data_IF_984258768861
#
_entry.id   IF_984258768861
#
_cell.length_a   1.000
_cell.length_b   1.000
_cell.length_c   1.000
_cell.angle_alpha   90.00
_cell.angle_beta   90.00
_cell.angle_gamma   90.00
#
_symmetry.space_group_name_H-M   'P 1'
#
loop_
_entity.id
_entity.type
_entity.pdbx_description
1 polymer ?
#
# COMPACT_ATOMS: atom_id res chain seq x y z
N UNK A 1 21.44 -5.87 81.39
CA UNK A 1 21.96 -6.15 79.98
C UNK A 1 21.22 -6.52 79.46
N UNK A 2 21.27 -6.81 78.10
CA UNK A 2 20.65 -6.71 77.24
C UNK A 2 21.03 -8.67 76.42
N UNK A 3 20.22 -9.27 76.62
CA UNK A 3 20.46 -10.27 76.25
C UNK A 3 20.86 -10.60 74.84
N UNK A 4 21.78 -11.24 74.59
CA UNK A 4 22.99 -11.84 73.02
C UNK A 4 21.60 -12.38 72.61
N UNK A 5 21.23 -13.25 72.53
CA UNK A 5 19.87 -13.92 71.75
C UNK A 5 18.25 -13.03 71.31
N UNK A 6 18.31 -11.59 72.11
CA UNK A 6 17.30 -11.25 71.03
C UNK A 6 18.31 -9.90 70.07
N UNK A 7 19.61 -9.60 70.26
CA UNK A 7 20.24 -9.03 69.10
C UNK A 7 20.28 -9.79 68.00
N UNK A 8 20.55 -11.08 67.97
CA UNK A 8 20.39 -11.81 66.65
C UNK A 8 19.58 -12.18 66.67
N UNK A 9 18.00 -12.13 66.91
CA UNK A 9 16.72 -12.96 66.87
C UNK A 9 16.26 -11.21 65.88
N UNK A 10 16.34 -10.19 66.85
CA UNK A 10 16.47 -8.83 64.99
C UNK A 10 17.21 -8.97 64.43
N UNK A 11 18.04 -9.23 64.22
CA UNK A 11 18.99 -9.12 63.03
C UNK A 11 18.66 -10.12 62.01
N UNK A 12 18.53 -11.22 62.25
CA UNK A 12 17.87 -12.40 61.44
C UNK A 12 16.76 -11.75 60.92
N UNK A 13 15.67 -11.67 61.86
CA UNK A 13 14.21 -11.02 61.93
C UNK A 13 14.26 -9.51 60.32
N UNK A 14 15.55 -8.92 60.93
CA UNK A 14 15.81 -7.55 60.15
C UNK A 14 16.25 -7.64 58.45
N UNK A 15 17.00 -9.15 58.79
CA UNK A 15 17.67 -9.48 57.01
C UNK A 15 16.47 -10.26 56.37
N UNK A 16 15.52 -10.91 57.02
CA UNK A 16 14.50 -11.76 56.55
C UNK A 16 13.26 -11.20 56.05
N UNK A 17 12.95 -9.76 56.54
CA UNK A 17 12.57 -8.68 56.16
C UNK A 17 12.85 -8.43 54.49
N UNK A 18 13.73 -7.76 54.82
CA UNK A 18 15.12 -6.96 53.84
C UNK A 18 14.97 -7.65 52.74
N UNK A 19 15.20 -9.26 52.75
CA UNK A 19 15.57 -10.17 51.71
C UNK A 19 13.58 -10.41 51.11
N UNK A 20 12.81 -10.51 51.91
CA UNK A 20 11.70 -10.49 51.29
C UNK A 20 11.41 -9.69 50.72
N UNK A 21 11.34 -8.52 50.73
CA UNK A 21 11.11 -6.92 50.39
C UNK A 21 11.67 -6.63 48.93
N UNK A 22 13.05 -7.05 48.82
CA UNK A 22 14.02 -7.27 47.80
C UNK A 22 13.49 -8.02 46.93
N UNK A 23 13.61 -8.80 47.23
CA UNK A 23 12.73 -9.93 45.95
C UNK A 23 11.70 -9.75 45.24
N UNK A 24 11.13 -9.00 46.62
CA UNK A 24 9.30 -8.69 46.31
C UNK A 24 9.38 -7.43 45.50
N UNK A 25 10.66 -6.41 45.24
CA UNK A 25 10.80 -5.20 44.85
C UNK A 25 11.59 -6.03 43.00
N UNK A 26 12.19 -6.85 42.77
CA UNK A 26 12.68 -7.70 41.66
C UNK A 26 11.81 -7.92 41.09
N UNK A 27 10.80 -8.70 41.58
CA UNK A 27 9.50 -9.47 40.76
C UNK A 27 8.97 -7.91 39.92
N UNK A 28 8.82 -7.50 41.50
CA UNK A 28 8.00 -5.97 40.58
C UNK A 28 8.44 -5.21 39.70
N UNK A 29 9.97 -4.95 39.69
CA UNK A 29 10.68 -4.45 38.14
C UNK A 29 10.57 -5.55 37.27
N UNK A 30 10.86 -6.79 37.58
CA UNK A 30 10.92 -7.74 36.42
C UNK A 30 9.25 -7.61 35.05
N UNK A 31 8.34 -7.71 36.21
CA UNK A 31 7.04 -7.69 35.59
C UNK A 31 7.05 -6.33 34.97
N UNK A 32 7.05 -5.24 35.29
CA UNK A 32 6.84 -3.88 35.07
C UNK A 32 7.96 -4.07 33.34
N UNK A 33 9.02 -4.54 33.79
CA UNK A 33 9.99 -4.30 32.10
C UNK A 33 9.42 -5.41 31.64
N UNK A 34 9.43 -6.59 31.58
CA UNK A 34 8.68 -7.62 30.98
C UNK A 34 7.03 -7.18 29.76
N UNK A 35 6.04 -6.73 30.84
CA UNK A 35 4.96 -5.99 29.77
C UNK A 35 5.64 -5.19 28.96
N UNK A 36 6.52 -4.18 29.36
CA UNK A 36 6.95 -3.29 28.44
C UNK A 36 7.74 -3.71 26.82
N UNK A 37 8.31 -5.11 27.71
CA UNK A 37 9.48 -5.38 26.75
C UNK A 37 8.46 -6.39 25.37
N UNK A 38 7.37 -6.83 25.85
CA UNK A 38 6.23 -8.07 25.31
C UNK A 38 5.34 -7.04 24.71
N UNK A 39 5.11 -5.41 25.28
CA UNK A 39 4.31 -4.89 24.28
C UNK A 39 4.70 -4.62 23.60
N UNK A 40 6.51 -3.90 23.26
CA UNK A 40 6.67 -3.39 22.12
C UNK A 40 7.23 -4.47 21.04
N UNK A 41 7.16 -5.85 21.33
CA UNK A 41 7.50 -6.48 20.45
C UNK A 41 6.41 -6.57 19.88
N UNK A 42 4.75 -7.27 20.22
CA UNK A 42 3.95 -7.06 19.89
C UNK A 42 3.40 -6.20 18.93
N UNK A 43 3.80 -4.96 19.30
CA UNK A 43 3.75 -3.52 18.50
C UNK A 43 4.39 -3.25 17.09
N UNK A 44 5.92 -4.27 17.32
CA UNK A 44 6.76 -4.42 16.14
C UNK A 44 6.31 -5.48 15.33
N UNK A 45 5.42 -6.46 15.84
CA UNK A 45 5.09 -7.20 15.10
C UNK A 45 3.82 -7.19 14.54
N UNK A 46 2.72 -6.20 14.87
CA UNK A 46 1.59 -5.80 14.84
C UNK A 46 1.81 -4.63 13.19
N UNK A 47 2.86 -4.01 13.56
CA UNK A 47 3.21 -2.81 12.77
C UNK A 47 3.89 -3.40 11.58
N UNK A 48 4.27 -4.88 11.65
CA UNK A 48 5.29 -5.55 10.20
C UNK A 48 4.16 -6.17 9.75
N UNK A 49 2.84 -6.84 10.22
CA UNK A 49 1.63 -7.48 9.83
C UNK A 49 1.10 -6.43 8.97
N UNK A 50 0.58 -5.01 9.68
CA UNK A 50 -0.18 -4.12 8.77
C UNK A 50 0.64 -3.55 7.34
N UNK A 51 2.34 -3.14 7.53
CA UNK A 51 2.98 -3.44 6.48
C UNK A 51 3.05 -3.92 5.39
N UNK A 52 3.19 -5.53 5.60
CA UNK A 52 2.79 -6.11 4.72
C UNK A 52 1.57 -6.31 4.26
N UNK A 53 0.42 -5.87 4.62
CA UNK A 53 -1.12 -6.01 4.41
C UNK A 53 -1.61 -4.94 3.80
N UNK A 54 -0.89 -3.80 3.95
CA UNK A 54 -0.54 -2.35 3.18
C UNK A 54 -0.01 -2.31 1.94
N UNK A 55 1.47 -3.05 1.91
CA UNK A 55 2.16 -3.30 0.71
C UNK A 55 1.39 -4.02 -0.52
N UNK A 56 1.00 -5.75 -0.11
CA UNK A 56 -0.33 -6.31 -0.13
C UNK A 56 -1.41 -5.91 -1.59
N UNK A 57 -2.37 -4.90 -0.66
CA UNK A 57 -3.01 -3.79 -1.57
C UNK A 57 -3.00 -3.14 -2.26
N UNK A 58 -1.88 -2.15 -1.79
CA UNK A 58 -1.21 -0.95 -2.94
C UNK A 58 -0.90 -1.93 -4.18
N UNK A 59 0.18 -2.97 -3.94
CA UNK A 59 0.78 -3.54 -5.08
C UNK A 59 -0.13 -3.93 -5.95
N UNK A 60 -1.33 -4.72 -5.27
CA UNK A 60 -2.42 -5.11 -6.19
C UNK A 60 -2.91 -4.25 -6.81
N UNK A 61 -2.99 -3.24 -6.46
CA UNK A 61 -3.91 -2.35 -6.77
C UNK A 61 -3.50 -1.54 -8.33
N UNK A 62 -2.23 -1.29 -8.06
CA UNK A 62 -1.12 -0.62 -8.92
C UNK A 62 -1.12 -1.31 -9.96
N UNK A 63 -0.68 -3.09 -9.77
CA UNK A 63 -0.83 -4.03 -10.64
C UNK A 63 -1.80 -4.27 -11.68
N UNK A 64 -2.97 -3.99 -11.06
CA UNK A 64 -3.96 -4.29 -12.05
C UNK A 64 -4.52 -3.50 -12.83
N UNK A 65 -4.21 -1.91 -12.36
CA UNK A 65 -4.46 -0.94 -13.13
C UNK A 65 -3.33 -0.74 -14.08
N UNK A 66 -1.97 -1.29 -14.04
CA UNK A 66 -0.94 -1.14 -15.01
C UNK A 66 -1.25 -2.36 -16.58
N UNK A 67 -2.04 -3.35 -15.78
CA UNK A 67 -2.64 -4.37 -16.45
C UNK A 67 -3.27 -4.22 -17.61
N UNK A 68 -4.64 -3.63 -16.70
CA UNK A 68 -5.51 -3.43 -17.94
C UNK A 68 -5.46 -1.68 -18.70
N UNK A 69 -4.25 -0.92 -18.24
CA UNK A 69 -3.92 -0.34 -19.28
C UNK A 69 -3.03 -0.69 -20.12
N UNK A 70 -2.14 -1.60 -20.24
CA UNK A 70 -1.36 -2.13 -21.25
C UNK A 70 -2.38 -2.84 -22.21
N UNK A 71 -3.43 -3.55 -21.56
CA UNK A 71 -4.52 -4.24 -22.19
C UNK A 71 -5.21 -3.48 -23.10
N UNK A 72 -5.80 -2.02 -22.55
CA UNK A 72 -6.28 -0.84 -22.67
C UNK A 72 -5.61 -0.36 -24.71
N UNK A 73 -4.08 -0.24 -24.61
CA UNK A 73 -3.06 -0.11 -25.68
C UNK A 73 -2.98 -0.84 -26.23
N UNK A 74 -2.87 -2.13 -26.11
CA UNK A 74 -3.00 -3.70 -27.15
C UNK A 74 -4.38 -3.42 -27.94
N UNK A 75 -5.70 -3.52 -27.35
CA UNK A 75 -6.58 -3.88 -28.05
C UNK A 75 -7.43 -2.29 -28.90
N UNK A 76 -6.79 -0.89 -28.50
CA UNK A 76 -6.68 -0.20 -29.45
C UNK A 76 -5.79 0.03 -30.43
N UNK A 77 -4.74 -0.46 -30.17
CA UNK A 77 -3.78 -0.74 -31.48
C UNK A 77 -4.27 -1.54 -32.19
N UNK A 78 -4.94 -2.94 -32.03
CA UNK A 78 -5.02 -3.70 -32.93
C UNK A 78 -6.54 -3.34 -33.02
N UNK A 79 -7.22 -2.30 -33.21
CA UNK A 79 -8.10 -2.13 -33.59
C UNK A 79 -9.57 -3.10 -33.20
N UNK A 80 -9.53 -3.23 -31.84
CA UNK A 80 -10.28 -4.59 -31.59
C UNK A 80 -11.50 -3.74 -30.24
N UNK A 81 -12.00 -2.92 -30.75
CA UNK A 81 -12.70 -1.53 -30.38
C UNK A 81 -14.15 -2.00 -31.16
N UNK A 82 -14.97 -3.38 -31.25
CA UNK A 82 -16.17 -3.65 -31.54
C UNK A 82 -16.82 -3.63 -30.06
N UNK A 83 -17.70 -3.29 -29.83
CA UNK A 83 -19.17 -3.36 -29.02
C UNK A 83 -18.34 -4.82 -27.94
N UNK A 84 -18.72 -6.00 -27.97
CA UNK A 84 -18.28 -6.80 -27.31
C UNK A 84 -16.99 -6.48 -26.46
N UNK A 85 -16.16 -6.02 -27.03
CA UNK A 85 -14.41 -6.07 -26.59
C UNK A 85 -14.74 -5.14 -26.09
N UNK A 86 -15.04 -3.99 -26.87
CA UNK A 86 -14.83 -2.58 -26.12
C UNK A 86 -15.44 -2.66 -24.32
N UNK A 87 -16.93 -3.21 -24.22
CA UNK A 87 -17.52 -3.14 -22.73
C UNK A 87 -16.59 -4.23 -21.89
N UNK A 88 -16.02 -5.01 -22.25
CA UNK A 88 -14.85 -6.21 -21.39
C UNK A 88 -14.13 -5.14 -20.89
N UNK A 89 -13.16 -4.56 -21.85
CA UNK A 89 -11.66 -3.56 -21.39
C UNK A 89 -12.24 -2.57 -20.57
N UNK A 90 -13.58 -1.90 -21.14
CA UNK A 90 -13.51 -0.33 -20.05
C UNK A 90 -14.32 -0.68 -19.09
N UNK A 91 -14.68 -1.91 -18.83
CA UNK A 91 -15.46 -2.33 -17.71
C UNK A 91 -14.36 -2.61 -16.54
N UNK A 92 -13.30 -3.19 -17.35
CA UNK A 92 -11.63 -3.74 -15.97
C UNK A 92 -11.19 -2.31 -16.42
N UNK A 93 -10.91 -1.99 -17.21
CA UNK A 93 -9.79 -0.67 -16.77
C UNK A 93 -10.86 0.78 -15.78
N UNK A 94 -11.96 0.91 -15.99
CA UNK A 94 -12.59 1.63 -15.10
C UNK A 94 -12.84 1.41 -13.31
N UNK A 95 -13.14 -0.33 -13.56
CA UNK A 95 -12.88 -0.90 -12.12
C UNK A 95 -11.45 -0.49 -11.52
N UNK A 96 -10.71 -0.48 -12.14
CA UNK A 96 -9.15 -0.87 -12.13
C UNK A 96 -8.83 0.49 -11.90
N UNK A 97 -8.67 1.91 -12.17
CA UNK A 97 -8.80 4.02 -12.01
C UNK A 97 -9.39 3.51 -11.27
N UNK A 98 -10.59 3.43 -10.61
CA UNK A 98 -11.55 3.60 -9.81
C UNK A 98 -11.11 3.34 -8.61
N UNK A 99 -10.45 1.74 -8.01
CA UNK A 99 -10.40 1.86 -7.25
C UNK A 99 -8.79 2.01 -6.68
N UNK A 100 -7.90 2.69 -7.58
CA UNK A 100 -6.36 3.41 -7.24
C UNK A 100 -6.73 4.57 -7.15
N UNK A 101 -7.52 5.41 -7.77
CA UNK A 101 -8.30 6.81 -7.19
C UNK A 101 -9.29 7.19 -6.47
N UNK A 102 -9.59 5.94 -5.82
CA UNK A 102 -10.54 6.19 -4.47
C UNK A 102 -9.91 6.19 -3.41
N UNK A 103 -8.62 5.48 -3.15
CA UNK A 103 -8.02 5.24 -2.41
C UNK A 103 -6.64 5.82 -2.20
N UNK A 104 -6.12 6.82 -3.81
CA UNK A 104 -4.92 7.43 -3.41
C UNK A 104 -4.92 8.00 -2.42
N UNK A 105 -5.66 8.64 -1.39
CA UNK A 105 -4.88 9.73 -0.21
C UNK A 105 -4.72 8.61 0.69
N UNK A 106 -5.52 7.70 0.77
CA UNK A 106 -5.00 6.43 1.79
C UNK A 106 -3.45 5.78 1.85
N UNK A 107 -3.00 5.71 0.01
CA UNK A 107 -2.26 5.38 0.12
C UNK A 107 -0.92 6.32 0.71
N UNK A 108 -1.23 6.82 0.15
CA UNK A 108 -0.26 8.45 0.68
C UNK A 108 0.09 8.44 2.14
N UNK A 109 -1.22 8.24 2.73
CA UNK A 109 -1.29 8.29 4.22
C UNK A 109 -0.04 7.05 5.06
N UNK A 110 -0.48 5.85 3.79
CA UNK A 110 0.04 4.90 4.29
C UNK A 110 1.73 4.95 3.96
N UNK A 111 2.32 5.37 2.83
CA UNK A 111 3.68 5.64 2.12
C UNK A 111 4.25 6.41 3.51
N UNK A 112 3.61 7.60 3.77
CA UNK A 112 3.99 8.27 4.94
C UNK A 112 4.16 7.62 6.20
N UNK A 113 3.47 6.83 6.51
CA UNK A 113 3.58 5.91 7.92
C UNK A 113 4.74 5.12 7.91
N UNK A 114 4.42 4.19 6.95
CA UNK A 114 5.72 2.67 6.86
C UNK A 114 6.78 3.20 6.17
N UNK A 115 6.99 4.08 5.10
CA UNK A 115 8.29 4.24 4.08
C UNK A 115 8.58 5.65 3.92
N UNK A 116 8.24 6.28 4.39
CA UNK A 116 8.35 8.25 4.29
C UNK A 116 8.71 9.19 3.07
N UNK A 117 8.63 9.76 2.85
CA UNK A 117 8.75 11.06 1.89
C UNK A 117 9.08 10.82 0.88
N UNK A 118 10.47 9.85 0.67
CA UNK A 118 10.61 9.11 -0.59
C UNK A 118 9.93 8.62 -1.98
N UNK A 119 9.37 7.91 -0.98
CA UNK A 119 8.04 6.92 -1.41
C UNK A 119 6.57 7.47 -1.68
N UNK A 120 6.68 8.65 -0.78
CA UNK A 120 5.11 8.88 -1.09
C UNK A 120 5.60 10.27 -2.49
N UNK A 121 6.52 11.22 -2.96
CA UNK A 121 7.20 11.49 -3.86
C UNK A 121 7.04 10.64 -5.30
N UNK A 122 7.83 9.17 -5.15
CA UNK A 122 7.64 8.74 -6.10
C UNK A 122 6.14 7.86 -6.90
N UNK A 123 4.98 7.49 -5.41
CA UNK A 123 4.09 7.57 -5.67
C UNK A 123 3.10 8.53 -6.30
N UNK A 124 3.16 10.00 -5.82
CA UNK A 124 2.50 11.00 -6.52
C UNK A 124 3.03 11.03 -7.72
N UNK A 125 4.42 10.94 -8.23
CA UNK A 125 4.57 11.03 -9.75
C UNK A 125 4.16 9.76 -10.60
N UNK A 126 3.90 8.49 -9.78
CA UNK A 126 3.00 7.15 -10.58
C UNK A 126 1.58 7.74 -11.08
N UNK A 127 1.25 8.81 -9.71
CA UNK A 127 -0.80 8.80 -10.01
C UNK A 127 -0.64 10.31 -11.09
N UNK A 128 0.61 10.91 -11.31
CA UNK A 128 0.46 12.30 -12.38
C UNK A 128 0.51 11.07 -13.60
N UNK A 129 1.21 10.26 -13.85
CA UNK A 129 1.48 9.49 -15.12
C UNK A 129 0.07 8.35 -15.21
N UNK A 130 -0.93 8.10 -14.43
CA UNK A 130 -1.79 7.66 -14.36
C UNK A 130 -3.12 8.48 -14.75
N UNK A 131 -2.72 10.06 -13.92
CA UNK A 131 -3.81 10.80 -14.71
C UNK A 131 -3.51 10.82 -16.09
N UNK A 132 -2.60 11.37 -16.76
CA UNK A 132 -2.02 11.40 -17.87
C UNK A 132 -2.67 10.21 -19.05
N UNK A 133 -2.58 8.92 -18.82
CA UNK A 133 -3.38 8.01 -19.50
C UNK A 133 -4.87 8.05 -18.83
N UNK A 134 -5.27 8.35 -18.01
CA UNK A 134 -6.87 8.66 -18.01
C UNK A 134 -7.16 9.24 -19.04
N UNK A 135 -6.71 10.67 -19.21
CA UNK A 135 -6.63 12.25 -19.86
C UNK A 135 -7.02 11.47 -21.31
N UNK A 136 -5.89 10.76 -21.69
CA UNK A 136 -5.22 9.76 -23.02
C UNK A 136 -7.03 8.79 -23.15
N UNK A 137 -7.28 7.71 -22.51
CA UNK A 137 -8.36 7.40 -22.69
C UNK A 137 -9.76 7.92 -22.71
N UNK A 138 -10.09 8.97 -21.59
CA UNK A 138 -11.25 9.86 -21.73
C UNK A 138 -11.76 10.44 -22.67
N UNK A 139 -10.37 10.98 -24.11
CA UNK A 139 -10.44 11.60 -25.26
C UNK A 139 -11.22 10.61 -25.97
N UNK A 140 -11.43 9.20 -26.03
CA UNK A 140 -11.96 8.66 -26.77
C UNK A 140 -13.66 7.67 -26.18
N UNK A 141 -13.93 8.81 -25.27
CA UNK A 141 -15.04 8.31 -24.36
C UNK A 141 -16.26 8.48 -25.75
N UNK A 142 -16.54 9.69 -26.55
CA UNK A 142 -17.48 10.04 -27.45
C UNK A 142 -17.82 8.54 -28.14
N UNK A 143 -16.22 8.56 -28.66
CA UNK A 143 -16.07 7.17 -29.75
C UNK A 143 -17.10 5.28 -29.09
N UNK A 144 -16.33 5.61 -27.65
CA UNK A 144 -16.40 4.63 -27.13
C UNK A 144 -18.29 4.82 -27.27
N UNK A 145 -18.91 5.80 -26.45
CA UNK A 145 -20.32 5.58 -26.25
C UNK A 145 -20.69 5.81 -27.16
N UNK A 146 -20.50 5.50 -29.04
CA UNK A 146 -20.71 5.58 -29.67
C UNK A 146 -21.41 4.30 -30.71
N UNK A 147 -20.34 3.81 -29.87
CA UNK A 147 -20.07 2.30 -30.94
C UNK A 147 -20.75 1.18 -29.70
N UNK A 148 -20.83 1.39 -28.31
CA UNK A 148 -21.59 0.95 -27.00
C UNK A 148 -23.16 1.37 -27.31
N UNK A 149 -23.28 2.10 -27.55
CA UNK A 149 -25.15 2.40 -28.17
C UNK A 149 -25.00 2.00 -29.29
N UNK A 150 -24.31 1.47 -30.27
CA UNK A 150 -24.52 0.91 -31.39
C UNK A 150 -24.74 1.79 -32.50
N UNK A 151 -24.15 2.84 -32.51
CA UNK A 151 -24.21 4.19 -33.79
C UNK A 151 -22.79 3.87 -34.28
N UNK A 152 -21.78 3.11 -34.12
CA UNK A 152 -20.90 2.81 -34.99
C UNK A 152 -20.47 1.29 -34.32
N UNK A 153 -19.75 0.83 -35.63
CA UNK A 153 -19.60 -0.79 -35.36
C UNK A 153 -18.16 -0.93 -34.32
N UNK A 154 -17.15 0.08 -34.97
CA UNK A 154 -16.07 0.40 -33.95
C UNK A 154 -15.59 1.97 -33.91
N UNK A 155 -14.85 1.99 -33.16
CA UNK A 155 -14.05 3.41 -32.76
C UNK A 155 -13.16 4.01 -34.46
N UNK A 156 -13.17 5.20 -34.70
CA UNK A 156 -12.59 5.63 -35.92
C UNK A 156 -11.14 5.12 -35.72
N UNK A 157 -10.12 4.60 -36.82
CA UNK A 157 -8.80 4.34 -36.44
C UNK A 157 -8.35 5.44 -36.79
N UNK A 158 -8.17 6.11 -37.32
CA UNK A 158 -7.22 7.71 -36.92
C UNK A 158 -7.06 8.70 -35.74
N UNK A 159 -8.39 8.11 -35.24
CA UNK A 159 -8.93 8.52 -34.13
C UNK A 159 -7.87 7.58 -32.77
N UNK A 160 -8.05 6.58 -32.92
CA UNK A 160 -7.14 5.67 -32.31
C UNK A 160 -5.91 5.70 -32.51
N UNK A 161 -4.92 5.94 -33.64
CA UNK A 161 -3.87 6.11 -34.12
C UNK A 161 -3.27 7.61 -33.19
N UNK A 162 -4.23 8.72 -33.19
CA UNK A 162 -3.68 9.81 -32.55
C UNK A 162 -3.52 9.47 -31.15
N UNK A 163 -4.35 8.89 -30.32
CA UNK A 163 -4.87 8.50 -29.06
C UNK A 163 -3.56 7.68 -28.56
N UNK A 164 -2.97 6.38 -29.33
CA UNK A 164 -2.39 5.45 -29.06
C UNK A 164 -0.46 6.67 -29.14
N UNK A 165 -0.18 7.42 -29.85
CA UNK A 165 0.90 8.14 -29.64
C UNK A 165 1.05 8.82 -28.41
N UNK A 166 -0.29 9.10 -27.79
CA UNK A 166 0.43 9.75 -26.10
C UNK A 166 0.39 7.76 -25.51
N UNK A 167 -0.57 7.45 -25.61
CA UNK A 167 -1.01 6.10 -24.66
C UNK A 167 0.20 5.41 -24.40
N UNK A 168 0.73 4.64 -25.44
CA UNK A 168 1.65 4.06 -25.55
C UNK A 168 2.67 4.53 -24.75
N UNK A 169 3.93 5.59 -25.17
CA UNK A 169 4.59 6.28 -24.16
C UNK A 169 4.55 6.04 -22.44
N UNK A 170 3.04 6.82 -22.16
CA UNK A 170 2.33 6.96 -20.90
C UNK A 170 2.63 5.39 -20.68
N UNK A 171 2.03 4.51 -20.83
CA UNK A 171 1.88 3.24 -20.33
C UNK A 171 3.25 2.71 -20.08
N UNK A 172 4.21 2.48 -21.29
CA UNK A 172 5.40 2.51 -20.39
C UNK A 172 6.07 2.83 -19.27
N UNK A 173 6.15 4.45 -19.69
CA UNK A 173 6.35 4.97 -18.16
C UNK A 173 5.51 4.85 -17.12
N UNK A 174 4.51 4.61 -16.95
CA UNK A 174 3.49 4.36 -15.93
C UNK A 174 4.07 2.77 -15.25
N UNK A 175 4.54 1.73 -16.10
CA UNK A 175 4.65 0.16 -15.87
C UNK A 175 6.19 0.61 -15.15
N UNK A 176 7.53 1.75 -15.71
CA UNK A 176 8.56 1.62 -15.36
C UNK A 176 8.31 2.29 -14.18
N UNK A 177 7.77 3.32 -13.47
CA UNK A 177 7.23 4.32 -12.20
C UNK A 177 6.90 3.22 -11.39
N UNK A 178 5.73 2.26 -11.64
CA UNK A 178 5.41 1.21 -10.74
C UNK A 178 6.17 0.46 -10.42
N UNK A 179 6.82 -0.01 -11.27
CA UNK A 179 7.95 -1.25 -10.68
C UNK A 179 8.78 -0.35 -9.89
N UNK A 180 9.50 0.50 -9.96
CA UNK A 180 10.39 1.13 -9.33
C UNK A 180 9.77 1.33 -7.95
N UNK A 181 8.15 2.09 -7.73
CA UNK A 181 7.91 1.85 -6.48
C UNK A 181 7.33 0.73 -5.90
N UNK A 182 7.08 -0.63 -6.18
CA UNK A 182 6.80 -1.50 -5.95
C UNK A 182 8.37 -2.21 -4.74
N UNK A 183 9.44 -2.19 -5.83
CA UNK A 183 10.74 -2.76 -5.81
C UNK A 183 11.13 -1.67 -4.46
N UNK A 184 11.09 -0.67 -4.34
CA UNK A 184 11.19 0.27 -2.46
C UNK A 184 10.42 -0.02 -1.92
N UNK A 185 9.36 -0.43 -2.22
CA UNK A 185 8.48 -1.05 -0.67
C UNK A 185 9.06 -2.39 -0.47
N UNK A 186 9.20 -2.94 -1.51
CA UNK A 186 10.17 -4.64 -0.92
C UNK A 186 11.18 -4.16 -0.13
N UNK A 187 12.35 -3.67 0.19
CA UNK A 187 13.41 -3.22 0.08
C UNK A 187 13.59 -2.70 1.37
N UNK A 188 12.83 -1.53 1.81
CA UNK A 188 12.32 -1.12 2.97
C UNK A 188 12.18 -2.12 4.22
#
# INVERSE_FOLDING_TARGET
MADPGLRNSIWTSLKSQTATWFVGFLIAILTIFSSQLTESIKFGLNRADSRTKQYEELASEISQYIFYAELSVEFIKNNWTAKETLEKIVGGYNQSITNLRKKEFVYLAWLHKYWGKQEVDRFEKFMETVKTFDASIHSLNDEFGDVGRGRKLKVDPKRTEEVLMLMKPTADRMRDEGRLILRSLEAG
#
